data_IF_037359233485
#
_entry.id   IF_037359233485
#
_cell.length_a   1.000
_cell.length_b   1.000
_cell.length_c   1.000
_cell.angle_alpha   90.00
_cell.angle_beta   90.00
_cell.angle_gamma   90.00
#
_symmetry.space_group_name_H-M   'P 1'
#
loop_
_entity.id
_entity.type
_entity.pdbx_description
1 polymer ?
#
# COMPACT_ATOMS: atom_id res chain seq x y z
N UNK A 1 23.02 -7.19 9.81
CA UNK A 1 21.28 -7.64 10.14
C UNK A 1 20.98 -6.86 9.34
N UNK A 2 20.02 -7.16 8.18
CA UNK A 2 19.57 -6.54 7.22
C UNK A 2 18.16 -5.65 8.02
N UNK A 3 18.19 -4.64 7.29
CA UNK A 3 17.11 -3.41 7.67
C UNK A 3 15.59 -4.11 7.88
N UNK A 4 14.40 -3.46 8.08
CA UNK A 4 13.12 -4.57 8.32
C UNK A 4 12.68 -3.12 7.81
N UNK A 5 11.72 -3.23 6.57
CA UNK A 5 11.13 -2.57 5.85
C UNK A 5 9.29 -2.95 5.98
N UNK A 6 8.40 -2.55 7.10
CA UNK A 6 7.12 -2.63 6.87
C UNK A 6 6.58 -1.72 5.88
N UNK A 7 6.16 -2.13 5.54
CA UNK A 7 4.64 -0.98 4.51
C UNK A 7 3.63 -1.82 4.24
N UNK A 8 2.79 -1.03 4.79
CA UNK A 8 0.94 -1.16 4.90
C UNK A 8 0.17 -0.79 3.38
N UNK A 9 -0.09 -1.82 3.16
CA UNK A 9 -1.14 -1.11 1.86
C UNK A 9 -2.76 -0.88 2.01
N UNK A 10 -3.05 0.52 2.36
CA UNK A 10 -4.08 1.00 2.75
C UNK A 10 -5.43 1.46 1.87
N UNK A 11 -6.15 0.71 1.52
CA UNK A 11 -7.18 0.85 -0.13
C UNK A 11 -8.94 0.14 0.85
N UNK A 12 -9.82 0.74 0.06
CA UNK A 12 -11.54 0.67 -0.20
C UNK A 12 -11.92 0.78 -1.20
N UNK A 13 -11.92 -0.10 -2.06
CA UNK A 13 -12.74 0.32 -3.65
C UNK A 13 -14.15 0.58 -3.41
N UNK A 14 -14.85 1.34 -4.16
CA UNK A 14 -16.41 1.73 -4.30
C UNK A 14 -17.15 0.63 -4.58
N UNK A 15 -17.97 0.03 -4.14
CA UNK A 15 -18.44 -0.95 -4.47
C UNK A 15 -20.16 -0.74 -5.17
N UNK A 16 -19.91 -1.32 -6.60
CA UNK A 16 -21.29 -0.85 -7.33
C UNK A 16 -22.48 -1.38 -6.80
N UNK A 17 -23.92 -0.33 -7.31
CA UNK A 17 -24.87 -1.01 -6.47
C UNK A 17 -25.33 -2.05 -7.77
N UNK A 18 -26.69 -2.31 -7.35
CA UNK A 18 -26.72 -3.32 -9.03
C UNK A 18 -28.17 -2.38 -9.43
N UNK A 19 -27.89 -2.08 -10.90
CA UNK A 19 -28.29 -1.12 -11.98
C UNK A 19 -28.45 -1.46 -13.10
N UNK A 20 -29.85 -1.27 -14.10
CA UNK A 20 -29.55 -2.02 -15.18
C UNK A 20 -28.74 -1.54 -16.19
N UNK A 21 -28.54 -1.51 -17.53
CA UNK A 21 -27.44 -1.72 -19.08
C UNK A 21 -28.44 -0.16 -19.25
N UNK A 22 -29.98 -0.31 -19.14
CA UNK A 22 -30.50 0.62 -19.56
C UNK A 22 -30.89 1.77 -18.35
N UNK A 23 -29.67 2.03 -17.58
CA UNK A 23 -30.02 3.18 -16.41
C UNK A 23 -28.78 3.76 -16.70
N UNK A 24 -27.32 3.41 -17.64
CA UNK A 24 -26.47 4.05 -17.63
C UNK A 24 -26.72 4.79 -18.96
N UNK A 25 -26.20 6.31 -18.39
CA UNK A 25 -26.39 7.48 -19.07
C UNK A 25 -27.90 8.68 -18.77
N UNK A 26 -28.92 7.69 -18.74
CA UNK A 26 -29.99 8.69 -18.09
C UNK A 26 -29.95 9.63 -17.42
N UNK A 27 -30.98 10.77 -17.32
CA UNK A 27 -30.91 11.97 -16.56
C UNK A 27 -31.12 11.79 -15.07
N UNK A 28 -30.36 10.74 -14.30
CA UNK A 28 -30.04 10.32 -13.14
C UNK A 28 -29.00 11.08 -12.51
N UNK A 29 -29.24 10.69 -10.98
CA UNK A 29 -27.85 11.12 -10.13
C UNK A 29 -26.53 9.78 -10.45
N UNK A 30 -25.83 9.82 -11.00
CA UNK A 30 -25.13 8.75 -11.60
C UNK A 30 -24.48 8.27 -10.09
N UNK A 31 -23.89 8.99 -9.53
CA UNK A 31 -23.09 8.10 -7.88
C UNK A 31 -23.95 7.74 -7.35
N UNK A 32 -25.32 7.94 -6.84
CA UNK A 32 -26.79 7.70 -6.41
C UNK A 32 -26.62 6.39 -6.78
N UNK A 33 -27.09 6.09 -8.52
CA UNK A 33 -27.15 4.94 -8.98
C UNK A 33 -26.39 3.69 -9.20
N UNK A 34 -25.14 3.93 -9.18
CA UNK A 34 -24.02 3.59 -9.68
C UNK A 34 -23.71 2.89 -8.49
N UNK A 35 -23.51 3.54 -7.12
CA UNK A 35 -22.49 3.06 -6.11
C UNK A 35 -23.37 2.75 -4.92
N UNK A 36 -22.95 1.49 -4.39
CA UNK A 36 -23.72 1.24 -3.24
C UNK A 36 -23.26 1.95 -1.83
N UNK A 37 -24.01 3.05 -1.75
CA UNK A 37 -23.33 4.22 -0.34
C UNK A 37 -23.23 3.25 0.81
N UNK A 38 -25.01 2.35 1.14
CA UNK A 38 -25.46 2.22 2.51
C UNK A 38 -24.08 0.74 2.60
N UNK A 39 -24.01 0.31 1.52
CA UNK A 39 -23.04 -0.98 1.79
C UNK A 39 -21.82 -0.38 1.76
N UNK A 40 -20.78 0.43 0.78
CA UNK A 40 -19.76 1.32 1.20
C UNK A 40 -19.54 1.91 2.76
N UNK A 41 -20.51 2.54 2.93
CA UNK A 41 -20.33 3.20 4.56
C UNK A 41 -20.28 2.04 5.55
N UNK A 42 -21.13 1.17 5.48
CA UNK A 42 -21.53 0.19 6.57
C UNK A 42 -20.24 -1.00 6.45
N UNK A 43 -19.48 -1.05 5.64
CA UNK A 43 -18.24 -1.73 5.62
C UNK A 43 -16.94 -1.18 5.76
N UNK A 44 -17.15 0.47 5.10
CA UNK A 44 -15.74 1.18 5.53
C UNK A 44 -15.72 0.82 7.31
N UNK A 45 -16.53 1.65 8.17
CA UNK A 45 -16.74 2.19 9.39
C UNK A 45 -16.75 0.59 10.62
N UNK A 46 -17.33 -0.45 9.68
CA UNK A 46 -17.33 -1.63 10.28
C UNK A 46 -15.92 -2.46 10.43
N UNK A 47 -14.70 -1.81 8.78
CA UNK A 47 -13.48 -2.04 8.48
C UNK A 47 -13.15 -1.22 10.02
N UNK A 48 -12.60 0.15 9.42
CA UNK A 48 -11.98 0.80 10.38
C UNK A 48 -12.02 0.77 12.01
N UNK A 49 -13.11 0.72 12.71
CA UNK A 49 -13.53 0.04 14.08
C UNK A 49 -12.86 -1.55 14.46
N UNK A 50 -12.47 -2.11 13.49
CA UNK A 50 -11.99 -3.34 13.78
C UNK A 50 -10.63 -3.67 13.44
N UNK A 51 -9.73 -2.98 12.67
CA UNK A 51 -8.67 -2.41 11.70
C UNK A 51 -7.68 -1.64 12.02
N UNK A 52 -8.18 0.16 10.80
CA UNK A 52 -7.48 0.80 10.88
C UNK A 52 -7.26 1.79 12.50
N UNK A 53 -8.45 1.96 13.03
CA UNK A 53 -8.28 2.74 14.62
C UNK A 53 -7.18 1.46 15.52
N UNK A 54 -7.65 0.50 15.71
CA UNK A 54 -6.78 -0.45 16.35
C UNK A 54 -5.68 -0.76 15.98
N UNK A 55 -4.93 -0.62 14.93
CA UNK A 55 -3.52 -1.30 14.33
C UNK A 55 -2.80 0.00 14.49
N UNK A 56 -3.43 1.68 13.58
CA UNK A 56 -2.84 2.23 14.49
C UNK A 56 -2.41 3.05 15.76
N UNK A 57 -3.00 2.89 16.59
CA UNK A 57 -3.00 2.70 17.65
C UNK A 57 -2.00 1.80 18.30
N UNK A 58 -1.97 0.40 18.03
CA UNK A 58 -0.77 -0.20 18.54
C UNK A 58 0.38 0.09 17.61
N UNK A 59 0.60 0.92 16.45
CA UNK A 59 1.79 1.24 15.99
C UNK A 59 2.16 2.45 16.82
N UNK A 60 1.50 4.18 16.90
CA UNK A 60 2.02 4.83 18.01
C UNK A 60 2.86 3.87 19.13
N UNK A 61 1.53 3.16 20.30
CA UNK A 61 2.38 2.59 20.97
C UNK A 61 3.74 2.11 21.03
N UNK A 62 3.74 1.65 19.78
CA UNK A 62 5.65 0.44 19.48
C UNK A 62 5.91 1.75 19.02
N UNK A 63 6.25 2.79 18.56
CA UNK A 63 6.61 3.71 17.85
C UNK A 63 7.16 4.90 19.61
N UNK A 64 6.18 4.65 20.65
CA UNK A 64 6.53 6.09 21.65
C UNK A 64 7.35 4.86 22.34
N UNK A 65 6.96 3.43 22.83
CA UNK A 65 7.29 2.40 23.37
C UNK A 65 9.36 2.69 22.84
N UNK A 66 9.60 3.09 21.82
CA UNK A 66 10.75 2.42 21.50
C UNK A 66 11.35 3.52 20.92
N UNK A 67 10.87 5.01 21.71
CA UNK A 67 11.74 5.99 21.06
C UNK A 67 11.84 6.36 20.31
N UNK A 68 11.11 6.47 19.05
CA UNK A 68 11.45 6.27 17.75
C UNK A 68 11.91 5.36 16.81
N UNK A 69 12.48 4.56 17.25
CA UNK A 69 13.20 3.16 16.72
C UNK A 69 12.30 2.46 15.53
N UNK A 70 11.08 2.21 16.13
CA UNK A 70 10.19 1.53 15.35
C UNK A 70 9.90 1.95 14.09
N UNK A 71 9.78 1.58 12.98
CA UNK A 71 9.82 2.69 12.00
C UNK A 71 8.51 2.25 10.92
N UNK A 72 7.66 2.56 10.36
CA UNK A 72 6.50 1.65 9.48
C UNK A 72 6.50 2.38 7.98
N UNK A 73 5.96 2.40 7.00
CA UNK A 73 5.47 3.08 5.94
C UNK A 73 3.70 2.54 5.15
N UNK A 74 3.14 3.94 4.56
CA UNK A 74 1.87 3.41 4.37
C UNK A 74 1.79 3.91 2.80
N UNK A 75 0.97 2.82 2.09
CA UNK A 75 0.04 3.29 0.80
C UNK A 75 -1.28 3.34 0.92
N UNK A 76 -1.60 4.82 0.99
CA UNK A 76 -2.86 5.18 1.48
C UNK A 76 -3.54 5.69 -0.04
N UNK A 77 -4.72 5.02 -0.62
CA UNK A 77 -5.40 5.26 -1.73
C UNK A 77 -5.96 6.51 -1.92
N UNK A 78 -5.95 7.26 -2.54
CA UNK A 78 -6.93 8.33 -2.77
C UNK A 78 -8.48 8.09 -2.64
N UNK A 79 -9.19 6.98 -3.00
CA UNK A 79 -10.56 6.33 -2.50
C UNK A 79 -10.57 6.02 -0.80
N UNK A 80 -9.57 5.42 -0.21
CA UNK A 80 -9.42 5.52 1.08
C UNK A 80 -9.75 6.80 1.85
N UNK A 81 -8.89 7.82 1.10
CA UNK A 81 -9.01 8.94 2.01
C UNK A 81 -10.30 9.43 1.86
N UNK A 82 -10.89 9.56 0.79
CA UNK A 82 -12.32 10.19 0.32
C UNK A 82 -13.28 9.64 1.42
N UNK A 83 -13.14 7.94 2.04
CA UNK A 83 -14.32 7.71 2.51
C UNK A 83 -13.90 8.41 4.40
N UNK A 84 -12.38 8.36 4.13
CA UNK A 84 -12.00 8.67 5.82
C UNK A 84 -13.04 10.27 5.79
N UNK A 85 -13.12 10.80 4.74
CA UNK A 85 -13.60 12.12 4.87
C UNK A 85 -14.95 12.09 5.17
N UNK A 86 -16.27 11.04 4.01
CA UNK A 86 -16.83 11.35 4.05
C UNK A 86 -17.58 10.49 4.72
N UNK A 87 -17.24 9.56 5.94
CA UNK A 87 -17.78 8.79 6.59
C UNK A 87 -16.96 8.41 7.88
N UNK A 88 -16.08 8.75 8.25
CA UNK A 88 -15.13 8.66 9.40
C UNK A 88 -13.77 9.33 9.74
N UNK A 89 -13.37 10.60 9.38
CA UNK A 89 -12.48 11.38 9.77
C UNK A 89 -11.51 11.12 10.96
N UNK A 90 -11.70 10.62 12.07
CA UNK A 90 -11.22 10.48 12.92
C UNK A 90 -10.03 9.08 12.71
N UNK A 91 -10.48 8.23 11.56
CA UNK A 91 -9.69 7.56 11.18
C UNK A 91 -8.24 8.46 10.28
N UNK A 92 -8.65 9.38 9.56
CA UNK A 92 -7.76 10.20 8.21
C UNK A 92 -7.09 11.09 9.90
N UNK A 93 -7.21 11.29 10.59
CA UNK A 93 -6.63 11.82 12.35
C UNK A 93 -5.64 11.17 12.72
N UNK A 94 -6.01 9.66 12.91
CA UNK A 94 -5.35 8.31 13.26
C UNK A 94 -3.88 8.18 12.57
N UNK A 95 -3.86 8.35 11.10
CA UNK A 95 -2.87 8.75 9.66
C UNK A 95 -2.33 9.88 10.18
N UNK A 96 -2.62 10.67 10.36
CA UNK A 96 -1.91 12.23 10.64
C UNK A 96 -1.17 12.20 12.32
N UNK A 97 -1.76 11.60 13.09
CA UNK A 97 -1.09 11.05 13.96
C UNK A 97 0.25 10.26 14.56
N UNK A 98 -0.20 9.27 13.76
CA UNK A 98 1.09 8.44 12.92
C UNK A 98 2.83 9.31 11.99
N UNK A 99 1.81 9.96 11.23
CA UNK A 99 2.84 10.13 10.47
C UNK A 99 3.47 11.59 11.31
N UNK A 100 3.00 12.66 12.05
CA UNK A 100 3.46 13.46 12.84
C UNK A 100 4.35 13.09 14.23
N UNK A 101 4.46 11.92 14.29
CA UNK A 101 5.90 11.05 15.19
C UNK A 101 7.21 10.98 14.33
N UNK A 102 7.21 11.46 12.86
CA UNK A 102 8.20 11.61 12.04
C UNK A 102 8.81 10.09 11.99
N UNK A 103 8.12 9.20 12.25
CA UNK A 103 8.38 7.62 12.41
C UNK A 103 7.51 6.92 11.22
N UNK A 104 6.95 7.77 10.63
CA UNK A 104 6.13 6.89 9.34
C UNK A 104 6.26 7.81 7.87
N UNK A 105 6.91 6.75 6.94
CA UNK A 105 6.73 7.44 5.56
C UNK A 105 5.78 7.17 4.93
N UNK A 106 5.15 7.87 3.64
CA UNK A 106 4.35 7.46 2.97
C UNK A 106 4.34 7.31 1.66
N UNK A 107 4.21 6.31 0.71
CA UNK A 107 4.69 6.11 -0.25
C UNK A 107 3.12 6.20 -1.50
N UNK A 108 3.69 6.40 -2.52
CA UNK A 108 2.94 6.98 -3.79
C UNK A 108 2.73 5.78 -4.28
N UNK A 109 1.24 5.85 -4.79
CA UNK A 109 0.22 4.97 -5.88
C UNK A 109 -0.56 5.58 -6.75
N UNK A 110 -1.17 4.62 -7.30
CA UNK A 110 -2.67 5.10 -7.99
C UNK A 110 -3.50 5.83 -7.48
N UNK A 111 -3.93 7.32 -7.64
CA UNK A 111 -4.87 7.62 -6.70
C UNK A 111 -5.91 6.31 -6.36
N UNK A 112 -6.81 6.18 -7.28
CA UNK A 112 -7.85 4.88 -7.69
C UNK A 112 -7.76 3.49 -7.42
N UNK A 113 -6.22 3.51 -6.99
CA UNK A 113 -5.63 1.73 -7.11
C UNK A 113 -5.99 1.43 -7.97
N UNK A 114 -5.89 1.80 -9.29
CA UNK A 114 -6.26 1.03 -10.48
C UNK A 114 -5.18 0.60 -11.64
N UNK A 115 -5.66 -0.44 -12.64
CA UNK A 115 -4.58 -0.95 -13.55
C UNK A 115 -4.76 -0.27 -14.51
N UNK A 116 -4.38 1.16 -14.28
CA UNK A 116 -3.98 2.08 -15.53
C UNK A 116 -2.58 1.59 -16.10
N UNK A 117 -1.48 0.61 -15.37
CA UNK A 117 -0.12 0.76 -15.74
C UNK A 117 -0.17 -0.38 -16.82
N UNK A 118 -1.29 -1.08 -16.95
CA UNK A 118 -1.75 -2.62 -17.87
C UNK A 118 -1.72 -1.99 -19.19
N UNK A 119 -2.03 -1.12 -19.97
CA UNK A 119 -2.14 -0.30 -20.78
C UNK A 119 -0.88 0.43 -21.54
N UNK A 120 -0.51 0.25 -22.69
CA UNK A 120 0.49 1.14 -23.78
C UNK A 120 0.66 2.41 -23.40
N UNK A 121 -0.02 2.98 -23.80
CA UNK A 121 -0.32 4.81 -23.54
C UNK A 121 -0.65 4.74 -21.44
N UNK A 122 0.29 5.19 -21.39
CA UNK A 122 0.36 5.31 -19.86
C UNK A 122 -0.10 6.75 -19.53
N UNK A 123 -0.93 7.72 -19.88
CA UNK A 123 -1.33 8.92 -20.35
C UNK A 123 -1.97 9.13 -18.42
N UNK A 124 -3.14 7.79 -18.58
CA UNK A 124 -4.04 7.68 -17.38
C UNK A 124 -3.40 7.54 -16.01
N UNK A 125 -2.39 6.26 -16.43
CA UNK A 125 -1.32 6.17 -15.43
C UNK A 125 -0.80 7.41 -15.11
N UNK A 126 0.25 7.92 -15.16
CA UNK A 126 0.90 9.73 -15.38
C UNK A 126 0.21 10.44 -14.18
N UNK A 127 -1.72 10.30 -14.92
CA UNK A 127 -2.49 11.18 -13.99
C UNK A 127 -2.83 11.05 -12.74
N UNK A 128 -3.23 9.15 -12.92
CA UNK A 128 -3.44 8.92 -11.61
C UNK A 128 -2.90 9.18 -10.53
N UNK A 129 -1.14 9.36 -10.68
CA UNK A 129 0.15 9.00 -9.82
C UNK A 129 0.47 10.37 -9.92
N UNK A 130 0.08 11.40 -10.74
CA UNK A 130 0.61 13.14 -10.19
C UNK A 130 -0.66 13.16 -8.96
N UNK A 131 -2.16 12.83 -9.39
CA UNK A 131 -3.29 13.12 -8.67
C UNK A 131 -3.07 12.50 -7.40
N UNK A 132 -2.24 11.70 -7.29
CA UNK A 132 -2.15 10.75 -5.75
C UNK A 132 -1.06 11.61 -5.04
N UNK A 133 0.38 11.73 -5.78
CA UNK A 133 0.98 12.80 -5.21
C UNK A 133 0.53 13.89 -5.14
N UNK A 134 -0.40 14.88 -5.32
CA UNK A 134 -0.70 16.24 -5.04
C UNK A 134 -1.01 15.93 -3.52
N UNK A 135 -2.21 14.96 -3.59
CA UNK A 135 -3.49 14.44 -2.72
C UNK A 135 -2.15 14.43 -1.37
N UNK A 136 -1.43 13.36 -1.39
CA UNK A 136 -0.72 13.38 -0.22
C UNK A 136 0.03 14.92 -0.08
N UNK A 137 0.60 15.79 -0.96
CA UNK A 137 0.90 16.85 -0.19
C UNK A 137 0.06 18.10 0.38
N UNK A 138 -0.75 18.02 -0.27
CA UNK A 138 -1.80 19.05 0.48
C UNK A 138 -2.58 18.57 1.89
N UNK A 139 -2.37 16.75 2.03
CA UNK A 139 -2.84 16.43 3.02
C UNK A 139 -1.77 16.29 4.40
N UNK A 140 -0.85 16.24 3.67
CA UNK A 140 0.28 15.89 4.64
C UNK A 140 1.43 16.77 4.93
N UNK A 141 1.59 17.60 3.77
CA UNK A 141 2.94 18.24 3.26
C UNK A 141 4.25 17.70 2.91
N UNK A 142 4.09 16.25 2.24
CA UNK A 142 4.70 15.40 1.95
C UNK A 142 4.91 14.90 0.59
N UNK A 143 6.29 14.89 -0.29
CA UNK A 143 6.51 14.51 -1.14
C UNK A 143 7.24 13.16 -1.27
N UNK A 144 6.58 12.12 -1.37
CA UNK A 144 6.82 10.39 -1.91
C UNK A 144 8.15 10.43 -2.46
N UNK A 145 8.64 9.74 -2.24
CA UNK A 145 10.05 9.82 -2.95
C UNK A 145 10.50 8.00 -3.79
N UNK A 146 9.05 7.18 -3.00
CA UNK A 146 8.91 5.89 -3.52
C UNK A 146 7.45 5.37 -3.97
N UNK A 147 7.30 4.85 -5.30
CA UNK A 147 6.53 4.27 -5.76
C UNK A 147 5.97 3.02 -5.56
N UNK A 148 4.61 2.04 -5.06
CA UNK A 148 3.97 1.29 -5.45
C UNK A 148 3.05 1.19 -6.60
N UNK A 149 3.20 0.06 -7.47
CA UNK A 149 1.71 0.01 -8.33
C UNK A 149 0.78 -0.52 -7.95
N UNK A 150 -0.28 -0.57 -8.40
CA UNK A 150 -1.26 -1.30 -7.85
C UNK A 150 -1.11 -2.71 -8.25
N UNK A 151 -1.76 -3.84 -7.54
CA UNK A 151 -1.33 -5.05 -6.93
C UNK A 151 0.33 -5.34 -7.21
N UNK A 152 1.51 -4.39 -7.10
CA UNK A 152 2.66 -4.24 -7.05
C UNK A 152 3.30 -5.04 -8.31
N UNK A 153 2.58 -4.51 -9.36
CA UNK A 153 2.70 -4.61 -11.00
C UNK A 153 3.72 -3.57 -11.85
N UNK A 154 4.65 -4.97 -11.96
CA UNK A 154 5.92 -4.16 -12.61
C UNK A 154 6.02 -4.67 -14.22
N UNK A 155 6.58 -3.74 -14.70
CA UNK A 155 7.26 -4.19 -16.23
C UNK A 155 8.70 -2.84 -16.37
N UNK A 156 9.44 -3.09 -17.36
CA UNK A 156 10.53 -1.92 -17.75
C UNK A 156 9.88 -0.60 -17.92
N UNK A 157 8.48 -0.78 -18.91
CA UNK A 157 8.07 0.49 -19.27
C UNK A 157 7.37 1.28 -17.76
N UNK A 158 7.05 0.18 -16.92
CA UNK A 158 6.58 0.98 -15.96
C UNK A 158 7.36 1.68 -14.58
N UNK A 159 8.74 0.77 -14.73
CA UNK A 159 9.97 1.43 -14.25
C UNK A 159 10.53 2.35 -14.77
N UNK A 160 10.29 3.06 -16.12
CA UNK A 160 11.07 3.73 -17.15
C UNK A 160 9.76 4.91 -16.81
N UNK A 161 8.69 5.05 -17.20
CA UNK A 161 7.96 6.01 -16.63
C UNK A 161 8.04 6.51 -14.98
N UNK A 162 7.80 5.57 -14.21
CA UNK A 162 8.26 5.97 -12.46
C UNK A 162 9.61 6.76 -12.02
N UNK A 163 11.01 6.05 -13.06
CA UNK A 163 11.74 6.73 -12.69
C UNK A 163 11.81 8.66 -13.75
N UNK A 164 10.90 8.78 -14.50
CA UNK A 164 10.66 10.29 -15.65
C UNK A 164 9.84 11.03 -14.42
N UNK A 165 8.88 10.45 -14.03
CA UNK A 165 8.47 11.24 -12.84
C UNK A 165 8.86 11.32 -11.73
N UNK A 166 10.23 11.37 -11.44
CA UNK A 166 11.03 11.87 -10.73
C UNK A 166 11.08 10.96 -9.37
N UNK A 167 11.06 9.66 -8.96
CA UNK A 167 10.90 8.52 -8.09
C UNK A 167 12.23 8.03 -7.97
N UNK A 168 12.66 7.58 -6.80
CA UNK A 168 14.06 7.12 -6.68
C UNK A 168 13.75 5.55 -6.45
N UNK A 169 12.80 5.00 -6.09
CA UNK A 169 12.63 3.97 -5.39
C UNK A 169 10.99 3.53 -5.97
N UNK A 170 10.89 1.85 -6.36
CA UNK A 170 9.82 1.11 -6.99
C UNK A 170 9.96 -0.22 -5.77
N UNK A 171 8.56 -0.38 -5.27
CA UNK A 171 8.40 -1.92 -4.46
C UNK A 171 7.38 -2.66 -6.02
N UNK A 172 8.13 -3.66 -5.58
CA UNK A 172 7.57 -4.77 -6.69
C UNK A 172 7.30 -6.13 -5.88
N UNK A 173 7.01 -7.11 -6.37
CA UNK A 173 6.72 -8.86 -6.04
C UNK A 173 7.77 -9.16 -6.12
N UNK A 174 8.24 -10.39 -5.32
CA UNK A 174 9.41 -10.95 -4.69
C UNK A 174 9.26 -12.34 -5.33
N UNK A 175 9.01 -12.27 -6.16
CA UNK A 175 8.60 -14.31 -6.47
C UNK A 175 9.90 -14.87 -6.76
N UNK A 176 9.60 -16.49 -6.49
CA UNK A 176 10.83 -16.90 -7.57
C UNK A 176 10.75 -17.40 -8.83
N UNK A 177 9.71 -17.05 -9.66
CA UNK A 177 9.68 -16.54 -10.43
C UNK A 177 10.47 -15.81 -11.39
N UNK A 178 10.66 -14.59 -10.78
CA UNK A 178 11.03 -13.34 -11.59
C UNK A 178 12.50 -13.23 -10.89
N UNK A 179 12.82 -13.72 -9.79
CA UNK A 179 13.60 -14.04 -9.16
C UNK A 179 14.85 -15.50 -9.36
N UNK A 180 14.62 -16.18 -9.43
CA UNK A 180 14.96 -17.52 -9.88
C UNK A 180 16.16 -17.93 -9.08
N UNK A 181 17.37 -17.62 -8.81
CA UNK A 181 18.74 -17.95 -7.61
C UNK A 181 18.87 -16.55 -7.04
N UNK A 182 17.99 -15.70 -7.13
CA UNK A 182 18.04 -14.36 -6.64
C UNK A 182 17.26 -14.34 -5.11
N UNK A 183 18.00 -13.19 -4.13
CA UNK A 183 16.70 -13.09 -3.12
C UNK A 183 16.32 -12.32 -3.19
N UNK A 184 14.54 -11.77 -2.82
CA UNK A 184 13.77 -10.84 -2.08
C UNK A 184 14.55 -9.61 -1.44
N UNK A 185 15.45 -9.63 -0.60
CA UNK A 185 15.71 -8.89 0.27
C UNK A 185 17.16 -8.31 0.01
N UNK A 186 17.51 -8.01 -1.70
CA UNK A 186 18.26 -7.01 -1.92
C UNK A 186 18.13 -5.89 -3.09
N UNK A 187 18.55 -5.38 -2.70
CA UNK A 187 18.31 -3.76 -3.97
C UNK A 187 18.88 -4.11 -4.93
N UNK A 188 17.59 -3.89 -6.33
CA UNK A 188 17.55 -4.01 -7.37
C UNK A 188 18.17 -2.83 -8.31
N UNK A 189 17.83 -3.06 -9.67
CA UNK A 189 17.71 -1.26 -10.30
C UNK A 189 17.19 -2.47 -11.97
N UNK A 190 16.18 -1.58 -12.43
CA UNK A 190 16.18 -1.80 -13.43
C UNK A 190 17.02 -2.21 -14.79
N UNK A 191 16.89 -2.41 -15.59
CA UNK A 191 17.35 -2.07 -16.83
C UNK A 191 17.46 -1.11 -17.86
N UNK A 192 16.40 -0.55 -17.37
CA UNK A 192 16.38 0.81 -18.54
C UNK A 192 15.92 2.10 -17.80
N UNK A 193 15.89 2.35 -16.50
CA UNK A 193 16.08 3.39 -15.78
C UNK A 193 17.48 3.26 -14.27
N UNK A 194 18.19 3.79 -14.58
CA UNK A 194 19.81 3.25 -13.94
C UNK A 194 19.56 4.14 -12.63
N UNK A 195 18.52 5.05 -12.15
CA UNK A 195 18.60 5.51 -10.98
C UNK A 195 17.51 5.62 -10.41
N UNK A 196 16.74 4.80 -10.78
CA UNK A 196 15.33 3.91 -10.25
C UNK A 196 16.17 2.56 -9.29
N UNK A 197 15.62 2.71 -8.10
CA UNK A 197 15.97 1.22 -6.97
C UNK A 197 14.39 0.57 -6.84
N UNK A 198 14.56 -0.44 -6.96
CA UNK A 198 13.78 -1.93 -6.61
C UNK A 198 13.98 -2.99 -5.67
N UNK A 199 13.10 -2.43 -4.81
CA UNK A 199 12.59 -2.79 -3.34
C UNK A 199 11.70 -3.94 -4.08
N UNK A 200 12.32 -5.68 -3.90
CA UNK A 200 11.65 -6.32 -4.03
C UNK A 200 10.30 -6.84 -1.98
N UNK A 201 8.96 -7.09 -2.57
CA UNK A 201 7.98 -7.54 -1.73
C UNK A 201 8.86 -8.93 -1.11
N UNK A 202 9.24 -9.39 -0.22
CA UNK A 202 9.12 -10.75 0.69
C UNK A 202 7.99 -11.49 0.77
N UNK A 203 7.65 -11.99 0.00
CA UNK A 203 6.40 -12.71 -0.40
C UNK A 203 6.11 -13.41 0.84
N UNK A 204 7.29 -14.72 1.12
CA UNK A 204 7.28 -15.44 1.88
C UNK A 204 6.89 -14.72 3.66
N UNK A 205 8.01 -13.98 3.95
CA UNK A 205 7.76 -13.48 5.35
C UNK A 205 6.37 -12.60 5.38
N UNK A 206 6.07 -12.32 4.50
CA UNK A 206 4.51 -11.08 4.65
C UNK A 206 3.08 -11.94 4.31
N UNK A 207 3.50 -12.93 3.27
CA UNK A 207 2.30 -13.52 3.46
C UNK A 207 2.16 -14.61 5.12
N UNK A 208 3.03 -15.52 5.50
CA UNK A 208 2.73 -15.44 6.78
C UNK A 208 2.07 -14.97 7.94
N UNK A 209 2.34 -13.60 7.69
CA UNK A 209 1.80 -12.92 9.02
C UNK A 209 -0.14 -12.35 8.32
N UNK A 210 0.28 -12.24 6.63
CA UNK A 210 -1.05 -11.67 5.89
C UNK A 210 -2.68 -12.86 6.15
N UNK A 211 -1.40 -14.04 5.72
CA UNK A 211 -2.79 -15.10 5.13
C UNK A 211 -2.50 -16.27 6.30
N UNK A 212 -0.89 -16.71 7.12
CA UNK A 212 -1.15 -17.88 7.53
C UNK A 212 -1.18 -17.95 8.88
N UNK A 213 -1.08 -16.62 9.76
CA UNK A 213 -1.06 -16.16 11.08
C UNK A 213 -2.09 -17.15 11.96
N UNK A 214 -3.39 -17.15 11.09
CA UNK A 214 -4.68 -17.42 12.15
C UNK A 214 -5.00 -18.95 11.05
N UNK A 215 -4.25 -19.79 10.29
CA UNK A 215 -3.92 -20.87 9.51
C UNK A 215 -3.26 -22.12 10.66
N UNK A 216 -4.49 -22.82 11.37
CA UNK A 216 -3.79 -24.13 12.00
C UNK A 216 -2.92 -25.37 11.34
N UNK A 217 -3.26 -25.27 9.99
CA UNK A 217 -2.99 -26.10 9.01
C UNK A 217 -1.60 -25.95 8.44
N UNK A 218 -0.93 -24.88 8.45
CA UNK A 218 0.47 -25.20 7.84
C UNK A 218 1.52 -25.49 8.74
N UNK A 219 2.36 -25.93 8.51
CA UNK A 219 3.86 -26.43 9.40
C UNK A 219 4.54 -25.59 10.61
N UNK A 220 3.95 -24.36 10.28
CA UNK A 220 4.73 -22.85 10.92
C UNK A 220 4.03 -22.68 11.99
N UNK A 221 2.63 -23.06 11.82
CA UNK A 221 1.76 -22.87 13.05
C UNK A 221 2.30 -23.41 14.40
N UNK A 222 2.04 -22.48 15.91
CA UNK A 222 1.26 -21.07 15.54
C UNK A 222 2.48 -20.09 15.07
N UNK A 223 2.58 -18.79 14.57
CA UNK A 223 3.41 -18.21 14.11
C UNK A 223 3.03 -17.13 15.96
N UNK A 224 4.52 -17.27 16.04
CA UNK A 224 4.77 -16.74 17.28
C UNK A 224 6.21 -15.14 17.14
N UNK A 225 5.87 -14.13 17.82
CA UNK A 225 6.84 -13.13 17.14
C UNK A 225 8.39 -13.25 17.84
N UNK A 226 8.59 -14.39 18.71
CA UNK A 226 10.06 -15.19 18.74
C UNK A 226 10.42 -15.59 17.01
N UNK A 227 9.31 -16.25 16.83
CA UNK A 227 9.55 -17.61 15.79
C UNK A 227 9.44 -16.45 14.51
N UNK A 228 8.77 -15.24 14.00
CA UNK A 228 9.14 -14.47 13.02
C UNK A 228 10.56 -13.67 13.47
N UNK A 229 10.64 -12.93 14.70
CA UNK A 229 12.27 -12.25 14.85
C UNK A 229 13.54 -12.87 14.30
N UNK A 230 13.26 -14.94 14.97
CA UNK A 230 14.48 -15.76 14.58
C UNK A 230 14.56 -15.48 13.13
N UNK A 231 13.56 -15.93 12.20
CA UNK A 231 13.50 -15.86 10.88
C UNK A 231 13.90 -14.67 10.32
N UNK A 232 13.77 -13.82 10.55
CA UNK A 232 14.21 -12.18 9.90
C UNK A 232 15.66 -11.83 10.39
N UNK A 233 15.81 -12.50 11.15
CA UNK A 233 17.35 -12.27 11.92
C UNK A 233 18.23 -12.92 11.44
N UNK A 234 18.34 -14.16 10.94
CA UNK A 234 18.56 -15.15 9.99
C UNK A 234 18.78 -14.94 8.65
N UNK A 235 17.86 -14.14 8.21
CA UNK A 235 17.87 -13.71 6.59
C UNK A 235 19.27 -12.88 6.18
N UNK A 236 19.61 -13.03 5.18
CA UNK A 236 20.87 -12.37 4.50
C UNK A 236 20.01 -11.01 3.80
N UNK A 237 21.01 -10.09 3.48
CA UNK A 237 20.43 -8.79 2.23
C UNK A 237 20.39 -7.31 3.11
N UNK A 238 20.08 -6.59 2.34
CA UNK A 238 20.22 -4.99 2.35
C UNK A 238 19.28 -5.05 3.34
N UNK A 239 17.76 -5.78 3.45
CA UNK A 239 16.55 -5.65 3.62
C UNK A 239 15.64 -6.45 3.75
N UNK A 240 14.79 -6.66 4.70
CA UNK A 240 13.35 -7.90 4.94
C UNK A 240 12.09 -7.08 4.41
#
# INVERSE_FOLDING_TARGET
MPSICFYFEVHQPFRLNKFSVFSIGADINPLGTYFNHTLNKGVFEKVARKCYLPTNRILLELIERFDGEFKVSFSITGTFMEYCDAHMPDVMKSFHQLFNTGCVDLICETYYHSLSSLFDDLTEFEEQVNFHRETLRERFNYTPSVFRNTEVIYDNRIAKKIEELGFSGVITEGTEKILEWRSPNYLYKPVNAGNLKVLLRNYRVSDDIAFRFSSSGWNEFPLTAEKFAKWIAGSDGDSV
#
